data_IF_838079352707
#
_entry.id   IF_838079352707
#
_cell.length_a   1.000
_cell.length_b   1.000
_cell.length_c   1.000
_cell.angle_alpha   90.00
_cell.angle_beta   90.00
_cell.angle_gamma   90.00
#
_symmetry.space_group_name_H-M   'P 1'
#
loop_
_entity.id
_entity.type
_entity.pdbx_description
1 polymer ?
#
# COMPACT_ATOMS: atom_id res chain seq x y z
N UNK A 1 -52.51 10.29 -38.85
CA UNK A 1 -50.96 10.19 -38.72
C UNK A 1 -50.33 11.40 -37.70
N UNK A 2 -49.85 10.90 -36.50
CA UNK A 2 -49.46 12.16 -35.91
C UNK A 2 -48.09 11.74 -35.24
N UNK A 3 -46.79 11.46 -36.18
CA UNK A 3 -45.47 11.28 -35.92
C UNK A 3 -45.07 12.78 -35.75
N UNK A 4 -44.11 13.04 -34.55
CA UNK A 4 -43.07 13.45 -34.16
C UNK A 4 -43.44 14.99 -34.08
N UNK A 5 -43.39 15.25 -32.73
CA UNK A 5 -43.58 16.65 -32.10
C UNK A 5 -42.47 16.55 -30.37
N UNK A 6 -42.95 15.22 -29.91
CA UNK A 6 -42.63 14.77 -28.22
C UNK A 6 -41.07 14.78 -28.37
N UNK A 7 -40.16 14.64 -29.37
CA UNK A 7 -39.31 13.85 -29.79
C UNK A 7 -38.20 14.70 -29.45
N UNK A 8 -37.98 16.01 -29.87
CA UNK A 8 -36.59 16.93 -29.97
C UNK A 8 -36.64 17.55 -28.51
N UNK A 9 -37.29 18.01 -27.90
CA UNK A 9 -37.04 18.51 -26.42
C UNK A 9 -36.81 17.41 -25.30
N UNK A 10 -37.69 16.32 -25.86
CA UNK A 10 -37.05 14.88 -24.27
C UNK A 10 -35.86 14.78 -24.81
N UNK A 11 -35.37 14.41 -26.21
CA UNK A 11 -33.83 13.59 -26.63
C UNK A 11 -32.92 15.06 -26.08
N UNK A 12 -33.46 16.68 -26.27
CA UNK A 12 -32.19 17.37 -25.45
C UNK A 12 -32.30 17.38 -24.47
N UNK A 13 -33.14 17.37 -23.34
CA UNK A 13 -33.05 17.31 -21.67
C UNK A 13 -32.57 15.64 -21.46
N UNK A 14 -32.86 14.62 -22.33
CA UNK A 14 -31.74 13.05 -22.13
C UNK A 14 -30.27 13.84 -22.43
N UNK A 15 -30.03 14.11 -23.25
CA UNK A 15 -28.63 14.29 -23.66
C UNK A 15 -27.80 15.51 -22.49
N UNK A 16 -28.67 16.32 -21.90
CA UNK A 16 -27.97 17.17 -20.79
C UNK A 16 -28.01 16.81 -19.84
N UNK A 17 -29.13 15.94 -19.07
CA UNK A 17 -28.87 14.89 -18.47
C UNK A 17 -27.55 13.66 -18.35
N UNK A 18 -27.46 13.19 -19.54
CA UNK A 18 -26.30 12.45 -19.70
C UNK A 18 -24.89 13.28 -19.44
N UNK A 19 -24.88 14.64 -20.08
CA UNK A 19 -24.18 15.29 -19.90
C UNK A 19 -23.15 15.82 -18.58
N UNK A 20 -24.41 16.33 -17.63
CA UNK A 20 -24.37 16.61 -16.59
C UNK A 20 -23.66 15.44 -15.60
N UNK A 21 -24.17 14.24 -15.88
CA UNK A 21 -23.87 13.34 -14.80
C UNK A 21 -22.21 12.60 -15.46
N UNK A 22 -21.52 12.72 -16.59
CA UNK A 22 -20.32 12.60 -17.23
C UNK A 22 -19.05 13.45 -16.11
N UNK A 23 -20.12 14.44 -15.56
CA UNK A 23 -18.38 15.54 -14.87
C UNK A 23 -18.53 14.78 -13.45
N UNK A 24 -19.46 13.99 -12.45
CA UNK A 24 -19.70 13.15 -11.35
C UNK A 24 -18.06 12.23 -11.01
N UNK A 25 -17.64 11.93 -11.96
CA UNK A 25 -16.53 10.59 -11.87
C UNK A 25 -14.75 11.79 -12.45
N UNK A 26 -14.41 12.94 -12.07
CA UNK A 26 -13.13 13.33 -11.45
C UNK A 26 -13.43 14.21 -10.32
N UNK A 27 -13.89 13.37 -9.43
CA UNK A 27 -13.41 13.81 -8.11
C UNK A 27 -12.55 12.36 -7.24
N UNK A 28 -12.05 12.11 -8.39
CA UNK A 28 -11.42 10.71 -7.71
C UNK A 28 -10.38 11.54 -6.81
N UNK A 29 -10.47 11.22 -5.64
CA UNK A 29 -9.47 12.66 -4.40
C UNK A 29 -8.13 12.57 -4.97
N UNK A 30 -7.67 13.90 -5.39
CA UNK A 30 -7.03 14.49 -5.26
C UNK A 30 -5.87 13.88 -3.45
N UNK A 31 -6.69 13.06 -3.39
CA UNK A 31 -5.53 11.98 -1.68
C UNK A 31 -4.74 11.25 -2.08
N UNK A 32 -3.64 12.78 -1.85
CA UNK A 32 -1.96 12.36 -1.66
C UNK A 32 -1.28 11.24 -2.52
N UNK A 33 -0.53 11.56 -3.41
CA UNK A 33 0.43 10.44 -4.29
C UNK A 33 1.41 10.54 -2.55
N UNK A 34 0.93 9.86 -1.11
CA UNK A 34 1.44 8.81 -0.76
C UNK A 34 1.86 7.70 -1.67
N UNK A 35 2.86 7.63 -1.92
CA UNK A 35 2.98 6.15 -2.20
C UNK A 35 2.96 4.96 -1.13
N UNK A 36 2.11 4.35 -1.43
CA UNK A 36 1.07 3.16 -0.72
C UNK A 36 2.52 2.65 -0.14
N UNK A 37 2.85 2.60 1.40
CA UNK A 37 3.27 2.29 2.09
C UNK A 37 3.15 1.26 3.02
N UNK A 38 3.04 -0.24 2.70
CA UNK A 38 2.72 -1.62 3.24
C UNK A 38 3.86 -1.81 4.22
N UNK A 39 3.25 -2.11 5.19
CA UNK A 39 3.50 -2.49 6.40
C UNK A 39 3.76 -3.95 6.57
N UNK A 40 5.12 -4.63 6.54
CA UNK A 40 5.23 -6.29 6.83
C UNK A 40 6.04 -6.26 8.02
N UNK A 41 5.03 -7.31 9.19
CA UNK A 41 5.61 -7.95 10.18
C UNK A 41 6.05 -9.27 9.82
N UNK A 42 7.33 -9.44 10.82
CA UNK A 42 7.69 -10.70 10.49
C UNK A 42 8.94 -11.05 11.04
N UNK A 43 9.67 -12.48 11.37
CA UNK A 43 10.93 -13.06 11.45
C UNK A 43 11.57 -12.90 10.69
N UNK A 44 12.81 -12.24 10.19
CA UNK A 44 14.11 -12.29 9.40
C UNK A 44 14.64 -14.18 9.26
N UNK A 45 14.57 -14.59 8.02
CA UNK A 45 14.59 -15.91 7.97
C UNK A 45 16.08 -15.74 6.68
N UNK A 46 16.35 -14.85 6.33
CA UNK A 46 17.46 -14.45 5.85
C UNK A 46 17.88 -13.28 5.39
N UNK A 47 18.90 -12.98 5.86
CA UNK A 47 19.84 -11.41 5.42
C UNK A 47 20.93 -11.91 4.66
N UNK A 48 20.95 -10.89 3.60
CA UNK A 48 22.15 -10.18 2.77
C UNK A 48 22.50 -9.03 2.89
N UNK A 49 23.55 -8.44 3.49
CA UNK A 49 23.80 -7.44 3.82
C UNK A 49 24.67 -6.59 2.24
N UNK A 50 24.99 -7.53 1.66
CA UNK A 50 25.60 -7.43 0.57
C UNK A 50 25.10 -7.03 -0.58
N UNK A 51 23.77 -7.30 -0.95
CA UNK A 51 22.52 -7.15 -1.96
C UNK A 51 21.40 -6.12 -1.21
N UNK A 52 21.59 -6.49 0.01
CA UNK A 52 20.40 -5.52 1.02
C UNK A 52 19.44 -6.47 0.49
N UNK A 53 19.34 -7.84 0.30
CA UNK A 53 18.45 -8.36 0.60
C UNK A 53 17.39 -9.18 1.66
N UNK A 54 16.24 -9.24 2.20
CA UNK A 54 16.06 -10.06 3.47
C UNK A 54 14.66 -10.30 2.97
N UNK A 55 14.88 -12.07 3.60
CA UNK A 55 13.37 -12.66 3.53
C UNK A 55 12.90 -12.65 4.83
N UNK A 56 11.81 -12.22 4.94
CA UNK A 56 10.94 -12.45 6.08
C UNK A 56 9.96 -13.20 6.25
N UNK A 57 9.44 -14.09 7.33
CA UNK A 57 8.60 -14.90 7.35
C UNK A 57 7.50 -14.27 8.20
N UNK A 58 6.54 -13.72 7.85
CA UNK A 58 5.08 -13.24 8.53
C UNK A 58 4.35 -14.93 9.67
N UNK A 59 3.36 -14.18 10.31
CA UNK A 59 2.83 -15.60 11.32
C UNK A 59 2.37 -16.51 10.83
N UNK A 60 1.38 -16.55 9.28
CA UNK A 60 1.20 -17.05 8.55
C UNK A 60 1.73 -18.20 7.94
N UNK A 61 3.15 -17.80 8.07
CA UNK A 61 4.58 -18.99 7.55
C UNK A 61 5.11 -18.70 5.81
N UNK A 62 4.42 -17.88 5.66
CA UNK A 62 4.50 -16.88 4.29
C UNK A 62 5.98 -16.21 4.69
N UNK A 63 7.09 -16.58 3.31
CA UNK A 63 7.98 -15.74 3.11
C UNK A 63 7.94 -14.64 2.16
N UNK A 64 8.03 -13.50 2.73
CA UNK A 64 8.24 -12.51 1.93
C UNK A 64 9.98 -11.92 1.30
N UNK A 65 9.91 -11.83 -0.07
CA UNK A 65 11.44 -11.52 -0.31
C UNK A 65 11.52 -10.04 -0.45
N UNK A 66 11.77 -9.40 0.02
CA UNK A 66 12.02 -7.88 0.21
C UNK A 66 13.21 -7.36 -0.37
N UNK A 67 13.63 -6.03 -0.83
CA UNK A 67 14.81 -5.34 -1.27
C UNK A 67 15.14 -4.24 -1.07
N UNK A 68 16.20 -3.95 -0.47
CA UNK A 68 16.63 -2.54 -0.06
C UNK A 68 18.04 -2.24 0.20
N UNK A 69 18.13 -1.45 -1.04
CA UNK A 69 19.64 -0.85 -1.45
C UNK A 69 20.26 0.18 -0.32
N UNK A 70 19.09 0.98 0.71
CA UNK A 70 19.85 2.00 1.32
C UNK A 70 18.96 1.42 3.08
N UNK A 71 18.41 0.47 3.33
CA UNK A 71 18.01 -0.22 4.82
C UNK A 71 19.35 -0.03 5.04
N UNK A 72 19.18 0.13 6.94
CA UNK A 72 19.72 -0.05 7.76
C UNK A 72 20.12 -1.15 8.51
N UNK A 73 20.40 -2.04 7.50
CA UNK A 73 20.26 -3.79 8.01
C UNK A 73 21.69 -4.39 8.94
N UNK A 74 22.50 -3.35 9.17
CA UNK A 74 23.56 -3.56 9.99
C UNK A 74 23.24 -4.08 11.27
N UNK A 75 22.45 -3.52 12.10
CA UNK A 75 21.65 -3.84 12.86
C UNK A 75 20.99 -5.21 13.12
N UNK A 76 20.61 -5.92 12.41
CA UNK A 76 19.90 -7.17 12.14
C UNK A 76 20.72 -8.39 12.04
N UNK A 77 19.66 -9.49 12.59
CA UNK A 77 20.22 -10.94 12.62
C UNK A 77 18.89 -11.90 11.75
N UNK A 78 19.85 -12.83 11.26
CA UNK A 78 18.25 -13.96 10.88
C UNK A 78 17.62 -14.61 12.88
N UNK A 79 16.58 -14.09 12.09
CA UNK A 79 15.80 -14.69 13.77
C UNK A 79 15.40 -13.33 14.68
N UNK A 80 15.23 -11.87 14.53
CA UNK A 80 15.13 -11.39 14.77
C UNK A 80 13.28 -10.83 14.47
N UNK A 81 12.70 -10.49 15.11
CA UNK A 81 11.14 -9.81 14.89
C UNK A 81 11.66 -8.75 14.17
N UNK A 82 10.52 -8.29 12.96
CA UNK A 82 11.09 -7.29 12.72
C UNK A 82 9.54 -6.34 11.94
N UNK A 83 9.57 -5.21 12.08
CA UNK A 83 8.27 -4.17 11.48
C UNK A 83 8.71 -3.60 10.08
N UNK A 84 8.17 -3.55 9.16
CA UNK A 84 9.42 -3.51 7.75
C UNK A 84 7.88 -2.55 6.85
N UNK A 85 8.75 -0.94 6.85
CA UNK A 85 7.94 -0.36 5.76
C UNK A 85 8.37 -0.76 4.17
N UNK A 86 7.72 -0.86 3.53
CA UNK A 86 7.69 -1.14 1.86
C UNK A 86 6.70 -0.27 1.24
N UNK A 87 7.25 -0.25 -0.15
CA UNK A 87 6.52 0.29 -1.04
C UNK A 87 5.87 -0.66 -2.44
N UNK A 88 5.04 -0.90 -3.21
CA UNK A 88 4.37 -1.30 -3.81
C UNK A 88 5.12 -2.48 -4.50
N UNK A 89 6.61 -1.70 -4.94
CA UNK A 89 7.28 -2.57 -5.54
C UNK A 89 8.32 -3.41 -4.61
N UNK A 90 7.77 -3.67 -3.20
CA UNK A 90 8.53 -4.54 -1.88
C UNK A 90 10.02 -3.84 -2.03
N UNK A 91 10.37 -2.55 -2.43
CA UNK A 91 11.31 -1.84 -1.69
C UNK A 91 11.66 -1.16 -0.68
N UNK A 92 12.25 -1.61 0.33
CA UNK A 92 12.14 -1.35 1.99
C UNK A 92 12.58 -0.08 1.89
N UNK A 93 11.61 1.28 2.60
CA UNK A 93 11.60 2.40 3.24
C UNK A 93 12.30 2.46 4.26
N UNK A 94 11.90 1.58 5.15
CA UNK A 94 11.75 1.67 6.86
C UNK A 94 11.96 0.16 7.67
N UNK A 95 13.08 -0.05 8.15
CA UNK A 95 12.97 -1.52 9.15
C UNK A 95 13.82 -1.04 10.45
N UNK A 96 12.69 -1.70 11.77
CA UNK A 96 12.55 -1.43 13.05
C UNK A 96 13.12 -2.95 13.42
N UNK A 97 13.42 -2.78 14.49
CA UNK A 97 13.70 -4.23 15.16
C UNK A 97 12.11 -4.21 16.04
N UNK A 98 11.45 -5.57 16.22
CA UNK A 98 9.94 -5.12 17.52
C UNK A 98 10.96 -5.61 18.88
N UNK A 99 11.60 -4.49 19.32
CA UNK A 99 11.82 -4.63 21.05
C UNK A 99 10.87 -5.22 21.87
N UNK A 100 11.23 -6.30 22.47
CA UNK A 100 10.65 -7.13 23.33
C UNK A 100 10.01 -6.46 24.68
N UNK A 101 8.62 -5.95 25.09
CA UNK A 101 8.03 -4.90 25.78
C UNK A 101 8.57 -5.56 27.13
N UNK A 102 9.99 -4.93 27.73
CA UNK A 102 10.25 -5.46 28.96
C UNK A 102 9.13 -5.20 29.75
N UNK A 103 8.78 -6.28 30.59
CA UNK A 103 7.50 -5.75 31.57
C UNK A 103 8.00 -4.47 32.13
N UNK A 104 7.47 -3.47 32.30
CA UNK A 104 7.96 -2.72 33.54
C UNK A 104 8.17 -2.91 35.20
N UNK A 105 9.52 -3.36 35.62
CA UNK A 105 9.36 -3.92 36.82
C UNK A 105 8.40 -3.36 37.96
N UNK A 106 7.41 -3.62 37.93
CA UNK A 106 6.66 -2.98 39.27
C UNK A 106 7.85 -2.67 41.02
N UNK A 107 7.84 -1.40 40.53
CA UNK A 107 8.54 -1.46 41.96
C UNK A 107 7.45 -0.35 43.15
#
# INVERSE_FOLDING_TARGET
MMKKLVSKRMVAVLVVVMFAISFAGIGVCEEAQEAQVTVVMGTITTLNADTGQVMVQDESGEIQSLAGADADLKDLNTGDLVIIECDSEKNIKSIAKQEPIQPESAQ
#
